data_IF_782129972015
#
_entry.id   IF_782129972015
#
_cell.length_a   1.000
_cell.length_b   1.000
_cell.length_c   1.000
_cell.angle_alpha   90.00
_cell.angle_beta   90.00
_cell.angle_gamma   90.00
#
_symmetry.space_group_name_H-M   'P 1'
#
loop_
_entity.id
_entity.type
_entity.pdbx_description
1 polymer ?
#
# COMPACT_ATOMS: atom_id res chain seq x y z
N UNK A 1 12.11 3.22 2.78
CA UNK A 1 12.09 4.09 1.67
C UNK A 1 11.09 5.02 1.55
N UNK A 2 10.69 5.78 0.91
CA UNK A 2 10.04 6.93 0.56
C UNK A 2 9.01 6.72 -0.42
N UNK A 3 7.91 6.82 -0.99
CA UNK A 3 7.11 6.83 -2.51
C UNK A 3 5.70 8.31 -2.17
N UNK A 4 5.49 8.57 -3.61
CA UNK A 4 4.38 9.19 -3.24
C UNK A 4 3.59 8.73 -4.56
N UNK A 5 3.83 7.45 -5.20
CA UNK A 5 2.59 7.05 -5.75
C UNK A 5 2.71 5.58 -5.55
N UNK A 6 0.97 5.29 -5.26
CA UNK A 6 0.69 3.78 -5.04
C UNK A 6 -0.13 2.98 -6.15
N UNK A 7 0.06 2.29 -6.72
CA UNK A 7 -0.65 1.48 -8.11
C UNK A 7 -0.96 -0.04 -7.11
N UNK A 8 -2.18 0.08 -7.07
CA UNK A 8 -3.01 -1.11 -6.54
C UNK A 8 -3.94 -1.34 -7.79
N UNK A 9 -3.34 -2.94 -8.84
CA UNK A 9 -4.19 -3.30 -9.39
C UNK A 9 -4.10 -2.32 -10.90
N UNK A 10 -5.36 -1.72 -11.31
CA UNK A 10 -5.48 -0.63 -12.71
C UNK A 10 -5.87 0.64 -11.51
N UNK A 11 -5.82 0.91 -10.25
CA UNK A 11 -6.27 2.09 -9.73
C UNK A 11 -4.27 2.80 -9.16
N UNK A 12 -4.19 3.84 -9.18
CA UNK A 12 -3.30 5.14 -8.86
C UNK A 12 -3.86 5.87 -7.92
N UNK A 13 -2.96 5.86 -6.52
CA UNK A 13 -3.03 7.17 -6.03
C UNK A 13 -1.69 7.91 -5.66
N UNK A 14 -1.99 9.08 -5.76
CA UNK A 14 -0.90 9.89 -5.54
C UNK A 14 -0.90 10.53 -4.16
N UNK A 15 0.23 9.67 -3.37
CA UNK A 15 0.06 9.56 -1.85
C UNK A 15 1.36 9.34 -1.51
N UNK A 16 1.79 10.43 -0.87
CA UNK A 16 3.25 10.65 0.00
C UNK A 16 3.42 9.52 1.46
N UNK A 17 4.28 8.53 1.31
CA UNK A 17 4.35 7.97 2.27
C UNK A 17 5.80 6.89 2.39
N UNK A 18 5.45 6.07 3.61
CA UNK A 18 6.52 5.23 4.30
C UNK A 18 6.56 4.19 3.49
N UNK A 19 7.53 3.18 2.80
CA UNK A 19 7.21 1.74 2.70
C UNK A 19 8.55 1.22 3.66
N UNK A 20 8.29 -0.01 4.27
CA UNK A 20 9.28 -0.46 5.15
C UNK A 20 8.87 -2.14 4.75
N UNK A 21 9.97 -3.15 4.45
CA UNK A 21 9.95 -4.44 3.53
C UNK A 21 10.70 -5.04 5.06
N UNK A 22 9.55 -6.01 5.14
CA UNK A 22 9.93 -7.04 6.61
C UNK A 22 11.06 -8.33 5.94
N UNK A 23 11.53 -8.94 7.15
CA UNK A 23 12.01 -10.34 6.45
C UNK A 23 11.65 -11.69 5.63
N UNK A 24 10.20 -11.51 6.21
CA UNK A 24 9.21 -12.33 5.84
C UNK A 24 8.47 -11.80 4.62
N UNK A 25 8.83 -11.29 3.96
CA UNK A 25 8.44 -10.51 2.47
C UNK A 25 7.31 -9.79 2.98
N UNK A 26 6.86 -9.00 4.06
CA UNK A 26 5.79 -8.50 4.59
C UNK A 26 6.18 -7.09 3.71
N UNK A 27 5.41 -6.72 3.51
CA UNK A 27 5.10 -5.10 3.34
C UNK A 27 4.40 -4.33 3.77
N UNK A 28 4.98 -2.93 4.84
CA UNK A 28 4.04 -2.30 5.09
C UNK A 28 4.46 -0.84 4.78
N UNK A 29 3.42 -0.34 4.15
CA UNK A 29 3.03 1.09 4.41
C UNK A 29 2.54 1.90 5.22
N UNK A 30 3.02 2.98 5.26
CA UNK A 30 2.85 4.18 6.28
C UNK A 30 2.33 5.18 5.57
N UNK A 31 0.93 6.02 5.72
CA UNK A 31 1.14 7.13 4.57
C UNK A 31 -0.30 8.44 5.42
N UNK A 32 -0.53 9.17 4.88
CA UNK A 32 -1.45 10.12 5.65
C UNK A 32 -2.61 10.93 4.22
N UNK A 33 -3.49 9.81 3.50
CA UNK A 33 -4.35 10.05 2.35
C UNK A 33 -5.66 9.16 2.85
N UNK A 34 -6.64 9.95 3.23
CA UNK A 34 -7.98 9.40 3.65
C UNK A 34 -8.59 8.44 1.92
N UNK A 35 -8.34 8.47 1.00
CA UNK A 35 -9.22 8.68 0.08
C UNK A 35 -9.00 6.54 0.03
N UNK A 36 -7.30 6.95 -0.24
CA UNK A 36 -6.41 5.27 0.03
C UNK A 36 -7.12 4.60 1.20
N UNK A 37 -6.74 5.24 2.32
CA UNK A 37 -7.00 4.34 3.72
C UNK A 37 -8.47 3.97 3.29
N UNK A 38 -9.51 4.79 3.14
CA UNK A 38 -11.12 4.46 3.20
C UNK A 38 -11.21 3.34 2.44
N UNK A 39 -10.02 3.71 1.31
CA UNK A 39 -10.41 2.25 -0.16
C UNK A 39 -9.77 0.77 0.31
N UNK A 40 -9.02 0.93 0.93
CA UNK A 40 -8.26 0.27 1.38
C UNK A 40 -8.97 -0.96 2.72
N UNK A 41 -9.82 0.09 3.35
CA UNK A 41 -10.58 -0.50 4.73
C UNK A 41 -12.00 -1.06 4.77
N UNK A 42 -12.61 -0.67 3.11
CA UNK A 42 -13.56 -1.40 2.35
C UNK A 42 -13.55 -2.38 1.46
N UNK A 43 -11.92 -3.01 1.11
CA UNK A 43 -11.94 -4.22 0.61
C UNK A 43 -12.76 -4.64 0.93
N UNK A 44 -13.52 -5.77 0.04
CA UNK A 44 -14.58 -7.10 0.75
C UNK A 44 -13.32 -8.09 0.80
N UNK A 45 -13.38 -8.91 1.85
CA UNK A 45 -12.12 -9.83 1.82
C UNK A 45 -11.88 -10.51 1.03
N UNK A 46 -12.71 -11.21 -0.39
CA UNK A 46 -12.61 -11.42 -1.45
C UNK A 46 -11.25 -10.67 -2.44
N UNK A 47 -11.61 -8.84 -2.20
CA UNK A 47 -10.61 -8.14 -2.95
C UNK A 47 -9.64 -7.92 -2.53
N UNK A 48 -9.29 -8.48 -1.00
CA UNK A 48 -7.76 -8.20 -0.42
C UNK A 48 -6.83 -9.06 -1.32
N UNK A 49 -6.71 -9.72 -1.56
CA UNK A 49 -6.02 -10.19 -3.21
C UNK A 49 -5.63 -9.59 -4.13
N UNK A 50 -4.57 -8.95 -4.35
CA UNK A 50 -3.78 -7.63 -5.30
C UNK A 50 -3.22 -8.18 -6.34
N UNK A 51 -3.40 -8.32 -7.68
CA UNK A 51 -2.95 -9.03 -7.68
C UNK A 51 -1.63 -7.98 -8.58
N UNK A 52 -1.67 -7.15 -8.23
CA UNK A 52 -0.27 -6.13 -8.89
C UNK A 52 -0.31 -4.93 -7.88
N UNK A 53 1.13 -4.98 -6.60
CA UNK A 53 2.00 -3.40 -5.84
C UNK A 53 2.53 -3.09 -6.60
N UNK A 54 2.76 -2.01 -6.54
CA UNK A 54 3.44 -1.05 -7.14
C UNK A 54 3.68 0.52 -6.52
N UNK A 55 4.95 0.78 -5.80
CA UNK A 55 4.88 2.09 -5.55
C UNK A 55 6.29 2.68 -6.06
N UNK A 56 6.06 3.83 -6.30
CA UNK A 56 6.68 4.71 -6.85
C UNK A 56 7.61 5.65 -6.19
N UNK A 57 8.38 6.43 -6.53
CA UNK A 57 8.82 7.68 -6.21
C UNK A 57 9.51 8.91 -7.42
N UNK A 58 8.68 9.97 -7.52
CA UNK A 58 8.70 10.59 -8.90
C UNK A 58 8.50 9.81 -10.15
N UNK A 59 9.58 9.56 -10.69
CA UNK A 59 9.78 8.62 -12.00
C UNK A 59 10.34 6.97 -11.97
N UNK A 60 10.59 6.93 -10.18
CA UNK A 60 11.25 5.74 -10.13
C UNK A 60 10.40 4.49 -9.36
N UNK A 61 10.27 3.42 -9.97
CA UNK A 61 9.74 2.48 -8.81
C UNK A 61 10.61 1.99 -8.15
N UNK A 62 10.33 2.25 -6.86
CA UNK A 62 10.60 1.95 -5.41
C UNK A 62 10.62 0.48 -5.28
N UNK A 63 9.28 0.03 -5.49
CA UNK A 63 8.85 -1.36 -4.88
C UNK A 63 7.68 -1.95 -6.65
N UNK A 64 8.25 -3.20 -6.60
CA UNK A 64 6.77 -4.12 -7.58
C UNK A 64 6.82 -5.20 -7.10
N UNK A 65 5.67 -5.93 -6.88
CA UNK A 65 5.09 -6.85 -6.61
C UNK A 65 3.87 -7.31 -6.87
N UNK A 66 3.59 -9.02 -7.53
CA UNK A 66 2.87 -9.57 -7.99
C UNK A 66 1.97 -10.37 -6.93
N UNK A 67 0.63 -10.30 -6.83
CA UNK A 67 -0.30 -11.37 -5.85
C UNK A 67 -0.01 -11.35 -4.46
N UNK A 68 -0.11 -9.68 -4.13
CA UNK A 68 -0.03 -9.80 -2.41
C UNK A 68 -1.51 -9.51 -1.92
N UNK A 69 -1.46 -10.26 -0.46
CA UNK A 69 -2.62 -9.67 0.19
C UNK A 69 -3.05 -8.80 1.45
N UNK A 70 -3.82 -7.93 1.52
CA UNK A 70 -3.62 -6.49 2.36
C UNK A 70 -4.49 -7.67 3.58
N UNK A 71 -3.54 -8.06 4.25
CA UNK A 71 -3.62 -8.67 5.75
C UNK A 71 -4.40 -7.90 6.77
N UNK A 72 -3.55 -6.27 6.91
CA UNK A 72 -3.80 -5.63 7.96
C UNK A 72 -3.63 -4.35 7.26
N UNK A 73 -5.12 -3.41 7.92
CA UNK A 73 -4.54 -2.05 7.68
C UNK A 73 -5.66 -1.53 9.21
N UNK A 74 -4.63 -0.54 9.68
CA UNK A 74 -4.80 0.05 10.95
C UNK A 74 -5.07 2.09 11.08
N UNK A 75 -5.30 2.73 11.85
CA UNK A 75 -5.01 4.20 11.86
C UNK A 75 -4.37 4.60 13.43
N UNK A 76 -3.24 4.94 12.70
CA UNK A 76 -2.38 6.14 14.22
C UNK A 76 -2.42 7.15 14.33
N UNK A 77 -3.33 7.92 15.08
CA UNK A 77 -3.54 9.55 15.10
C UNK A 77 -4.02 9.84 13.28
N UNK A 78 -2.75 10.67 12.51
CA UNK A 78 -3.27 10.66 10.98
C UNK A 78 -2.45 9.32 10.09
N UNK A 79 -1.93 8.80 10.60
CA UNK A 79 -1.36 7.94 9.51
C UNK A 79 -1.99 6.56 9.30
N UNK A 80 -2.11 6.11 8.44
CA UNK A 80 -2.85 4.67 7.99
C UNK A 80 -1.72 3.54 8.18
N UNK A 81 -1.43 2.64 8.38
CA UNK A 81 -0.49 1.69 8.50
C UNK A 81 -0.82 0.03 7.96
N UNK A 82 -1.08 0.22 6.44
CA UNK A 82 -1.30 -0.84 5.84
C UNK A 82 0.18 -2.01 5.47
N UNK A 83 -0.10 -3.49 6.03
CA UNK A 83 0.19 -4.70 5.99
C UNK A 83 0.12 -5.40 4.44
N UNK A 84 0.56 -5.82 3.77
CA UNK A 84 1.00 -6.62 2.32
C UNK A 84 1.88 -7.91 2.92
N UNK A 85 1.11 -9.10 1.97
CA UNK A 85 1.82 -10.57 2.02
C UNK A 85 1.86 -11.33 1.52
#
# INVERSE_FOLDING_TARGET
MIFDTLILNDRKFNVEGQLRIKENHEVKIIFEDLDLGTYLKELPADDRNIDYLELRNVHETRYDTKSVELTHITIDGKHYHATFK
#
